data_IF_704953747876
#
_entry.id   IF_704953747876
#
_cell.length_a   1.000
_cell.length_b   1.000
_cell.length_c   1.000
_cell.angle_alpha   90.00
_cell.angle_beta   90.00
_cell.angle_gamma   90.00
#
_symmetry.space_group_name_H-M   'P 1'
#
loop_
_entity.id
_entity.type
_entity.pdbx_description
1 polymer ?
#
# COMPACT_ATOMS: atom_id res chain seq x y z
N UNK A 1 -6.19 11.91 18.98
CA UNK A 1 -6.48 12.46 20.78
C UNK A 1 -7.60 11.61 20.64
N UNK A 2 -7.94 11.27 21.61
CA UNK A 2 -9.40 10.33 21.93
C UNK A 2 -9.86 10.27 23.15
N UNK A 3 -10.55 10.21 24.01
CA UNK A 3 -11.17 9.99 25.32
C UNK A 3 -11.81 8.29 25.37
N UNK A 4 -11.41 7.60 25.87
CA UNK A 4 -12.13 6.02 26.02
C UNK A 4 -12.78 6.31 27.66
N UNK A 5 -13.57 5.46 27.26
CA UNK A 5 -14.72 4.91 28.59
C UNK A 5 -14.35 3.37 28.70
N UNK A 6 -13.73 3.52 29.95
CA UNK A 6 -13.15 2.19 30.62
C UNK A 6 -14.55 1.40 30.83
N UNK A 7 -14.66 -0.12 29.90
CA UNK A 7 -15.60 -0.74 30.84
C UNK A 7 -14.78 -2.49 31.38
N UNK A 8 -13.48 -2.42 30.98
CA UNK A 8 -12.45 -3.87 31.40
C UNK A 8 -11.63 -3.46 31.43
N UNK A 9 -10.84 -3.88 32.62
CA UNK A 9 -9.21 -4.14 32.33
C UNK A 9 -8.88 -5.33 32.66
N UNK A 10 -7.97 -6.11 31.94
CA UNK A 10 -7.60 -7.64 32.02
C UNK A 10 -6.12 -7.61 31.74
N UNK A 11 -5.20 -8.44 32.31
CA UNK A 11 -3.69 -8.83 32.77
C UNK A 11 -4.22 -10.09 31.41
N UNK A 12 -2.96 -9.57 30.30
CA UNK A 12 -2.98 -10.83 29.59
C UNK A 12 -1.93 -11.88 30.04
N UNK A 13 -1.53 -13.09 29.80
CA UNK A 13 -0.41 -13.90 30.11
C UNK A 13 0.17 -13.75 29.09
N UNK A 14 1.88 -14.18 29.22
CA UNK A 14 2.92 -13.97 28.61
C UNK A 14 2.21 -14.92 27.31
N UNK A 15 1.80 -16.13 27.68
CA UNK A 15 1.26 -17.45 27.00
C UNK A 15 0.45 -17.10 25.67
N UNK A 16 -0.86 -16.20 26.50
CA UNK A 16 -1.91 -15.76 25.31
C UNK A 16 -1.09 -14.75 24.72
N UNK A 17 0.02 -13.86 25.03
CA UNK A 17 0.72 -12.49 24.20
C UNK A 17 1.14 -13.42 23.05
N UNK A 18 2.02 -14.84 23.64
CA UNK A 18 2.61 -15.45 22.23
C UNK A 18 1.82 -15.82 21.40
N UNK A 19 0.97 -16.29 21.97
CA UNK A 19 -0.21 -16.92 20.89
C UNK A 19 -0.81 -16.04 20.24
N UNK A 20 -1.39 -14.53 20.69
CA UNK A 20 -1.75 -13.65 19.58
C UNK A 20 -0.71 -13.22 18.45
N UNK A 21 0.92 -13.04 18.96
CA UNK A 21 1.44 -12.35 18.11
C UNK A 21 1.87 -14.01 17.08
N UNK A 22 1.88 -15.15 17.32
CA UNK A 22 1.83 -15.91 16.11
C UNK A 22 0.76 -16.06 15.19
N UNK A 23 -0.64 -15.64 16.08
CA UNK A 23 -1.59 -15.82 15.08
C UNK A 23 -2.11 -14.28 14.30
N UNK A 24 -1.27 -13.25 14.54
CA UNK A 24 -1.23 -11.89 13.71
C UNK A 24 -0.22 -12.31 12.79
N UNK A 25 0.99 -12.49 13.00
CA UNK A 25 2.34 -12.58 12.78
C UNK A 25 2.97 -13.42 11.95
N UNK A 26 2.22 -14.55 11.80
CA UNK A 26 2.71 -16.17 11.44
C UNK A 26 3.74 -16.26 12.14
N UNK A 27 4.83 -16.11 13.28
CA UNK A 27 6.37 -15.86 13.70
C UNK A 27 6.02 -15.61 15.84
N UNK A 28 6.46 -15.58 16.44
CA UNK A 28 6.88 -15.18 17.80
C UNK A 28 8.16 -14.50 17.55
N UNK A 29 8.89 -14.75 16.40
CA UNK A 29 10.65 -13.88 16.29
C UNK A 29 10.74 -12.73 16.60
N UNK A 30 11.17 -11.92 17.63
CA UNK A 30 11.21 -11.20 18.23
C UNK A 30 11.60 -9.95 17.49
N UNK A 31 13.31 -10.49 15.70
CA UNK A 31 13.47 -9.91 14.84
C UNK A 31 12.38 -9.12 13.73
N UNK A 32 11.55 -9.95 13.74
CA UNK A 32 10.00 -9.43 12.87
C UNK A 32 9.36 -7.91 13.51
N UNK A 33 9.44 -6.97 13.30
CA UNK A 33 9.02 -5.55 13.82
C UNK A 33 8.03 -5.47 14.05
N UNK A 34 7.05 -6.20 13.53
CA UNK A 34 5.41 -5.91 14.22
C UNK A 34 5.69 -7.04 15.32
N UNK A 35 5.84 -8.11 15.47
CA UNK A 35 5.98 -8.52 16.84
C UNK A 35 6.56 -8.10 17.78
N UNK A 36 8.08 -7.60 17.78
CA UNK A 36 8.93 -7.17 18.91
C UNK A 36 8.01 -5.65 19.02
N UNK A 37 6.89 -4.50 18.01
CA UNK A 37 6.23 -3.57 18.42
C UNK A 37 4.88 -4.03 19.35
N UNK A 38 4.28 -5.10 18.88
CA UNK A 38 3.02 -5.57 19.73
C UNK A 38 3.76 -5.89 21.75
N UNK A 39 4.55 -6.56 21.50
CA UNK A 39 5.15 -7.34 22.50
C UNK A 39 5.60 -6.24 23.67
N UNK A 40 6.25 -5.38 22.98
CA UNK A 40 6.97 -4.44 23.61
C UNK A 40 5.66 -3.47 24.31
N UNK A 41 4.41 -3.24 24.62
CA UNK A 41 3.31 -2.60 24.78
C UNK A 41 3.05 -2.92 26.06
N UNK A 42 3.25 -3.52 26.50
CA UNK A 42 2.94 -4.56 28.18
C UNK A 42 1.60 -5.19 28.03
N UNK A 43 1.39 -5.52 29.19
CA UNK A 43 0.27 -6.96 28.90
C UNK A 43 -0.84 -6.30 29.63
N UNK A 44 -1.51 -5.08 29.92
CA UNK A 44 -2.32 -4.84 30.45
C UNK A 44 -3.26 -4.16 29.30
N UNK A 45 -4.31 -4.99 29.41
CA UNK A 45 -5.30 -3.94 28.01
C UNK A 45 -7.04 -3.59 28.75
N UNK A 46 -6.68 -2.32 28.24
CA UNK A 46 -7.94 -1.55 28.72
C UNK A 46 -9.04 -1.32 27.54
N UNK A 47 -10.27 -2.38 27.88
CA UNK A 47 -11.28 -2.07 26.77
C UNK A 47 -12.53 -1.56 27.10
N UNK A 48 -13.45 -0.56 26.08
CA UNK A 48 -14.56 0.21 26.18
C UNK A 48 -14.27 0.91 25.09
N UNK A 49 -15.48 1.52 25.11
CA UNK A 49 -15.93 2.26 23.51
C UNK A 49 -14.81 4.13 23.76
N UNK A 50 -14.68 4.38 22.72
CA UNK A 50 -14.33 5.45 22.47
C UNK A 50 -14.46 6.66 21.84
N UNK A 51 -14.40 7.75 22.15
CA UNK A 51 -14.56 8.96 21.07
C UNK A 51 -13.20 9.84 20.79
N UNK A 52 -13.27 9.50 19.34
CA UNK A 52 -12.02 10.55 18.90
C UNK A 52 -12.45 11.54 18.60
N UNK A 53 -11.40 12.66 19.31
CA UNK A 53 -11.07 14.01 18.62
C UNK A 53 -11.01 15.04 17.97
N UNK A 54 -9.35 14.19 16.81
CA UNK A 54 -8.67 14.49 16.03
C UNK A 54 -7.71 13.26 15.54
N UNK A 55 -7.76 13.61 14.41
CA UNK A 55 -6.70 11.96 13.62
C UNK A 55 -5.54 12.61 13.94
N UNK A 56 -4.89 12.77 14.96
CA UNK A 56 -3.59 12.94 15.33
C UNK A 56 -2.76 14.07 14.24
N UNK A 57 -1.48 13.76 13.84
CA UNK A 57 -1.02 14.92 13.06
C UNK A 57 -1.39 14.64 11.43
N UNK A 58 -1.85 13.48 11.12
CA UNK A 58 -2.39 12.97 10.03
C UNK A 58 -2.86 14.26 8.99
N UNK A 59 -3.61 15.21 8.88
CA UNK A 59 -4.43 16.18 8.86
C UNK A 59 -3.61 17.34 8.73
N UNK A 60 -2.71 17.31 9.88
CA UNK A 60 -1.92 18.69 9.54
C UNK A 60 -0.94 18.37 8.75
N UNK A 61 -0.20 17.30 8.90
CA UNK A 61 0.93 17.33 8.01
C UNK A 61 0.46 16.95 6.43
N UNK A 62 -0.41 16.24 6.42
CA UNK A 62 -1.14 15.94 4.86
C UNK A 62 -2.40 16.40 4.67
N UNK A 63 -2.53 17.79 4.70
CA UNK A 63 -3.54 18.38 4.74
C UNK A 63 -4.49 18.42 3.33
N UNK A 64 -4.03 18.01 2.27
CA UNK A 64 -4.31 17.71 0.56
C UNK A 64 -4.18 16.07 0.50
N UNK A 65 -4.29 15.43 1.30
CA UNK A 65 -4.24 13.58 1.11
C UNK A 65 -4.64 12.84 1.85
N UNK A 66 -4.47 13.48 3.18
CA UNK A 66 -5.07 12.32 4.37
C UNK A 66 -6.91 12.60 3.71
N UNK A 67 -7.70 11.55 4.45
CA UNK A 67 -8.87 11.67 4.07
C UNK A 67 -9.45 10.76 4.84
N UNK A 68 -10.78 10.40 5.64
CA UNK A 68 -11.63 9.73 6.33
C UNK A 68 -11.75 8.90 5.44
N UNK A 69 -12.61 7.66 5.72
CA UNK A 69 -13.12 6.84 4.85
C UNK A 69 -14.61 7.30 4.26
N UNK A 70 -15.28 8.07 5.10
CA UNK A 70 -16.70 9.00 4.75
C UNK A 70 -16.36 9.67 3.63
N UNK A 71 -15.20 10.57 3.33
CA UNK A 71 -14.27 11.88 2.84
C UNK A 71 -14.78 10.83 1.01
N UNK A 72 -13.64 10.01 1.51
CA UNK A 72 -13.47 9.04 0.39
C UNK A 72 -14.96 8.34 -0.68
N UNK A 73 -15.38 8.20 0.33
CA UNK A 73 -16.81 7.44 -0.04
C UNK A 73 -17.88 8.29 -0.78
N UNK A 74 -17.51 9.39 -0.52
CA UNK A 74 -18.13 11.08 -0.68
C UNK A 74 -17.60 11.45 -2.69
N UNK A 75 -16.10 11.65 -2.24
CA UNK A 75 -15.04 11.62 -3.35
C UNK A 75 -15.53 10.48 -4.66
N UNK A 76 -15.79 9.22 -4.03
CA UNK A 76 -15.84 8.16 -5.36
C UNK A 76 -17.48 8.37 -6.04
N UNK A 77 -18.67 8.86 -5.41
CA UNK A 77 -19.88 9.30 -5.32
C UNK A 77 -20.34 10.42 -6.53
N UNK A 78 -19.17 11.42 -5.87
CA UNK A 78 -19.22 12.83 -6.57
C UNK A 78 -18.29 12.65 -7.74
N UNK A 79 -17.92 11.37 -8.33
CA UNK A 79 -17.13 11.05 -9.41
C UNK A 79 -18.07 10.02 -10.47
N UNK A 80 -18.76 9.96 -9.89
CA UNK A 80 -19.92 8.90 -10.05
C UNK A 80 -19.32 7.23 -10.44
N UNK A 81 -18.62 6.59 -9.78
CA UNK A 81 -17.80 5.81 -9.66
C UNK A 81 -18.69 4.27 -8.93
N UNK A 82 -18.82 3.56 -9.74
CA UNK A 82 -19.38 2.77 -8.82
C UNK A 82 -18.40 1.01 -8.55
N UNK A 83 -17.56 0.60 -9.55
CA UNK A 83 -16.60 -0.30 -9.48
C UNK A 83 -15.27 0.38 -9.32
N UNK A 84 -15.08 0.31 -8.05
CA UNK A 84 -13.43 1.02 -7.67
C UNK A 84 -12.52 0.29 -7.66
N UNK A 85 -11.27 -0.04 -7.99
CA UNK A 85 -10.39 -0.66 -7.34
C UNK A 85 -9.23 0.51 -6.45
N UNK A 86 -8.54 -0.28 -5.33
CA UNK A 86 -8.10 0.42 -4.47
C UNK A 86 -6.39 -0.34 -4.63
N UNK A 87 -5.23 0.67 -4.77
CA UNK A 87 -3.89 0.12 -4.50
C UNK A 87 -2.99 1.08 -3.90
N UNK A 88 -2.50 0.15 -2.87
CA UNK A 88 -1.70 0.72 -1.59
C UNK A 88 -0.09 0.94 -2.55
N UNK A 89 0.14 2.39 -1.69
CA UNK A 89 1.57 2.43 -2.08
C UNK A 89 2.14 3.52 -0.62
N UNK A 90 3.43 3.13 -0.47
CA UNK A 90 4.44 3.90 0.45
C UNK A 90 5.50 4.91 0.22
N UNK A 91 5.56 4.14 -1.76
CA UNK A 91 6.62 4.80 -2.47
C UNK A 91 5.70 5.51 -3.37
N UNK A 92 6.79 6.56 -4.06
CA UNK A 92 6.92 6.77 -5.49
C UNK A 92 6.28 5.74 -6.54
N UNK A 93 5.20 5.97 -7.46
CA UNK A 93 4.74 5.21 -8.48
C UNK A 93 5.98 5.32 -9.59
N UNK A 94 6.35 4.18 -10.10
CA UNK A 94 7.22 4.28 -11.40
C UNK A 94 6.36 3.50 -12.50
N UNK A 95 6.67 3.18 -13.51
CA UNK A 95 5.86 2.73 -14.24
C UNK A 95 5.21 1.32 -14.30
N UNK A 96 6.29 0.47 -13.74
CA UNK A 96 5.58 -0.71 -13.33
C UNK A 96 4.11 -0.57 -12.47
N UNK A 97 4.47 0.17 -11.12
CA UNK A 97 2.86 0.38 -10.75
C UNK A 97 1.82 1.32 -11.16
N UNK A 98 2.38 2.18 -11.90
CA UNK A 98 1.35 2.98 -13.23
C UNK A 98 0.37 1.93 -13.73
N UNK A 99 1.02 0.88 -14.83
CA UNK A 99 0.79 0.05 -15.64
C UNK A 99 0.02 -1.27 -14.96
N UNK A 100 0.57 -1.30 -13.64
CA UNK A 100 -0.87 -2.32 -12.68
C UNK A 100 -1.67 -2.46 -12.75
N UNK A 101 -2.47 -0.67 -11.97
CA UNK A 101 -3.49 0.41 -11.73
C UNK A 101 -4.27 -0.12 -13.25
N UNK A 102 -3.59 0.58 -14.30
CA UNK A 102 -4.61 0.44 -15.65
C UNK A 102 -4.91 -0.78 -16.24
N UNK A 103 -3.64 -2.10 -15.95
CA UNK A 103 -4.07 -2.89 -16.28
C UNK A 103 -5.40 -3.90 -15.30
N UNK A 104 -5.36 -3.39 -14.02
CA UNK A 104 -6.56 -3.66 -13.42
C UNK A 104 -7.89 -3.10 -13.39
N UNK A 105 -7.94 -1.47 -13.93
CA UNK A 105 -8.79 -0.99 -14.38
C UNK A 105 -9.37 -1.25 -15.66
N UNK A 106 -8.51 -1.63 -16.65
CA UNK A 106 -9.05 -2.51 -18.10
C UNK A 106 -9.68 -3.77 -18.21
N UNK A 107 -9.06 -4.98 -16.82
CA UNK A 107 -9.36 -6.42 -16.81
C UNK A 107 -10.69 -6.24 -16.07
N UNK A 108 -10.87 -5.71 -15.02
CA UNK A 108 -12.02 -5.54 -14.26
C UNK A 108 -13.21 -4.69 -14.89
N UNK A 109 -12.83 -3.85 -15.98
CA UNK A 109 -13.68 -2.85 -16.21
C UNK A 109 -14.71 -1.81 -15.26
N UNK A 110 -13.36 -1.29 -14.78
CA UNK A 110 -13.63 -0.64 -13.84
C UNK A 110 -13.67 0.84 -13.75
N UNK A 111 -14.26 1.64 -13.13
CA UNK A 111 -14.14 3.19 -13.52
C UNK A 111 -13.37 4.24 -12.75
N UNK A 112 -12.71 3.60 -11.63
CA UNK A 112 -11.35 4.77 -11.30
C UNK A 112 -10.88 3.87 -10.49
N UNK A 113 -9.61 4.01 -9.87
CA UNK A 113 -8.47 3.54 -9.14
C UNK A 113 -8.35 4.63 -7.83
N UNK A 114 -8.55 4.03 -6.76
CA UNK A 114 -8.09 4.78 -5.85
C UNK A 114 -6.78 4.68 -5.19
N UNK A 115 -5.84 5.55 -5.67
CA UNK A 115 -4.43 5.15 -5.12
C UNK A 115 -4.47 6.33 -3.35
N UNK A 116 -4.26 4.80 -2.62
CA UNK A 116 -4.40 4.90 -1.10
C UNK A 116 -3.21 4.86 -0.36
N UNK A 117 -2.51 6.04 -0.20
CA UNK A 117 -1.24 6.15 0.65
C UNK A 117 -1.06 5.42 2.38
N UNK A 118 -0.53 4.88 2.79
CA UNK A 118 -0.41 4.61 3.75
C UNK A 118 0.63 6.12 4.49
N UNK A 119 0.20 6.57 5.27
CA UNK A 119 0.86 8.17 5.61
C UNK A 119 1.42 8.01 7.48
N UNK A 120 2.62 8.29 7.61
CA UNK A 120 3.36 8.14 8.73
C UNK A 120 4.42 8.96 9.10
N UNK A 121 5.01 8.70 9.85
CA UNK A 121 7.07 9.34 10.05
C UNK A 121 7.51 8.70 9.09
N UNK A 122 8.58 9.24 8.70
CA UNK A 122 9.43 9.13 7.55
C UNK A 122 10.47 8.42 8.55
N UNK A 123 11.10 7.26 7.53
CA UNK A 123 12.20 6.43 8.26
C UNK A 123 13.49 7.10 7.67
N UNK A 124 14.53 6.63 8.25
CA UNK A 124 16.16 7.30 7.74
C UNK A 124 16.15 6.67 6.18
N UNK A 125 16.26 7.31 5.64
CA UNK A 125 16.37 7.17 3.68
C UNK A 125 14.64 7.20 3.00
N UNK A 126 13.80 7.32 3.69
CA UNK A 126 12.56 7.43 3.36
C UNK A 126 12.52 8.82 2.46
N UNK A 127 11.51 9.09 1.08
CA UNK A 127 11.54 10.28 0.50
C UNK A 127 10.31 10.74 1.21
N UNK A 128 10.55 11.90 1.69
CA UNK A 128 9.20 13.27 2.05
C UNK A 128 8.36 12.85 1.44
N UNK A 129 6.62 13.03 2.38
CA UNK A 129 5.36 12.79 1.82
C UNK A 129 4.91 13.67 1.16
N UNK A 130 5.22 15.03 0.86
CA UNK A 130 5.07 15.88 -0.23
C UNK A 130 5.75 15.81 -1.41
N UNK A 131 7.37 15.43 -1.45
CA UNK A 131 7.83 14.98 -2.87
C UNK A 131 7.20 13.60 -3.56
N UNK A 132 6.93 12.41 -2.69
CA UNK A 132 5.95 11.26 -2.76
C UNK A 132 4.46 12.03 -3.95
N UNK A 133 3.92 12.45 -3.10
CA UNK A 133 2.77 12.99 -2.98
C UNK A 133 2.55 13.79 -5.11
N UNK A 134 3.93 14.69 -4.66
CA UNK A 134 4.08 15.30 -6.31
C UNK A 134 4.15 14.27 -7.10
N UNK A 135 4.95 13.45 -6.98
CA UNK A 135 5.12 12.49 -7.89
C UNK A 135 4.17 11.76 -8.22
N UNK A 136 3.37 11.29 -7.64
CA UNK A 136 2.30 10.61 -8.05
C UNK A 136 0.60 11.46 -8.42
N UNK A 137 0.67 12.64 -8.23
CA UNK A 137 -0.07 13.72 -8.68
C UNK A 137 0.29 14.00 -9.97
N UNK A 138 1.60 13.89 -10.18
CA UNK A 138 1.92 14.52 -11.57
C UNK A 138 2.01 13.14 -12.81
N UNK A 139 2.12 11.77 -12.35
CA UNK A 139 2.02 10.79 -12.92
C UNK A 139 0.71 10.47 -13.43
N UNK A 140 -0.79 10.81 -12.37
CA UNK A 140 -1.87 10.89 -12.60
C UNK A 140 -2.64 11.84 -13.41
N UNK A 141 -1.62 13.37 -13.48
CA UNK A 141 -2.08 14.15 -14.27
C UNK A 141 -1.84 13.69 -15.46
N UNK A 142 -0.62 13.46 -15.96
CA UNK A 142 -0.05 13.17 -17.15
C UNK A 142 -0.68 11.80 -17.63
N UNK A 143 -0.23 10.61 -17.48
CA UNK A 143 -0.86 9.52 -17.43
C UNK A 143 -1.99 8.53 -17.35
N UNK A 144 -2.86 9.10 -16.32
CA UNK A 144 -4.62 8.74 -16.49
C UNK A 144 -5.51 9.37 -17.19
N UNK A 145 -6.42 8.69 -17.78
CA UNK A 145 -7.58 9.59 -17.97
C UNK A 145 -8.36 10.21 -17.06
N UNK A 146 -8.90 11.28 -17.82
CA UNK A 146 -9.66 12.24 -16.82
C UNK A 146 -10.51 10.94 -15.92
N UNK A 147 -10.85 11.54 -15.06
CA UNK A 147 -11.82 11.03 -13.90
C UNK A 147 -11.70 9.45 -13.81
N UNK A 148 -10.35 8.84 -13.44
CA UNK A 148 -10.20 7.44 -13.68
C UNK A 148 -9.08 7.09 -12.50
N UNK A 149 -8.61 8.35 -11.98
CA UNK A 149 -7.87 8.04 -10.40
C UNK A 149 -7.77 9.20 -9.72
N UNK A 150 -8.24 8.67 -8.09
CA UNK A 150 -8.17 9.48 -6.71
C UNK A 150 -7.02 9.30 -6.07
N UNK A 151 -6.26 10.31 -6.06
CA UNK A 151 -4.91 10.39 -4.23
C UNK A 151 -5.57 10.48 -3.66
N UNK A 152 -5.21 9.45 -2.20
CA UNK A 152 -5.67 9.70 -1.09
C UNK A 152 -4.53 9.16 -0.20
N UNK A 153 -4.88 9.37 1.30
CA UNK A 153 -4.06 8.80 2.18
C UNK A 153 -4.59 8.38 3.53
N UNK A 154 -3.94 7.75 4.08
CA UNK A 154 -4.51 7.35 5.75
C UNK A 154 -3.62 7.30 6.67
N UNK A 155 -3.83 7.19 7.62
CA UNK A 155 -2.85 7.15 9.17
C UNK A 155 -2.81 5.93 9.33
N UNK A 156 -1.90 5.33 9.43
CA UNK A 156 -1.90 3.83 10.34
C UNK A 156 -0.56 3.90 10.47
N UNK A 157 0.01 3.15 11.17
CA UNK A 157 1.21 2.39 11.49
C UNK A 157 1.29 0.80 10.90
N UNK A 158 1.91 0.74 10.16
CA UNK A 158 1.79 -0.75 9.20
C UNK A 158 2.57 -1.81 10.60
N UNK A 159 1.79 -2.81 10.62
CA UNK A 159 2.02 -3.73 10.86
C UNK A 159 2.63 -5.29 11.20
N UNK A 160 3.04 -4.85 9.29
CA UNK A 160 4.16 -6.30 8.58
C UNK A 160 3.43 -7.55 8.87
N UNK A 161 2.42 -7.43 9.08
CA UNK A 161 1.97 -8.90 9.39
C UNK A 161 1.48 -9.46 8.40
N UNK A 162 1.90 -9.33 7.03
CA UNK A 162 1.76 -10.38 5.65
C UNK A 162 -0.14 -10.52 5.01
N UNK A 163 -0.30 -12.05 5.46
CA UNK A 163 -1.41 -12.02 5.05
C UNK A 163 -2.89 -11.46 5.80
N UNK A 164 -2.38 -11.55 7.34
CA UNK A 164 -3.26 -10.88 8.59
C UNK A 164 -3.31 -9.25 7.91
N UNK A 165 -2.48 -8.44 7.67
CA UNK A 165 -3.00 -7.27 7.80
C UNK A 165 -3.26 -6.98 5.88
N UNK A 166 -3.17 -8.05 5.06
CA UNK A 166 -4.21 -7.92 3.68
C UNK A 166 -5.14 -7.99 4.12
N UNK A 167 -6.05 -8.52 5.13
CA UNK A 167 -7.38 -8.92 5.34
C UNK A 167 -7.76 -7.48 6.00
N UNK A 168 -6.86 -6.86 6.50
CA UNK A 168 -7.53 -5.61 7.52
C UNK A 168 -7.47 -4.39 6.03
N UNK A 169 -6.72 -4.74 5.45
CA UNK A 169 -6.22 -3.61 4.32
C UNK A 169 -7.64 -3.66 3.22
N UNK A 170 -7.95 -5.17 3.02
CA UNK A 170 -9.24 -4.66 2.43
C UNK A 170 -10.64 -4.62 3.01
N UNK A 171 -10.74 -4.42 4.72
CA UNK A 171 -11.91 -4.20 5.35
C UNK A 171 -12.35 -2.96 5.55
N UNK A 172 -11.11 -2.37 5.51
CA UNK A 172 -11.09 -0.74 5.20
C UNK A 172 -11.00 -0.03 4.46
N UNK A 173 -10.75 -0.62 2.79
CA UNK A 173 -10.95 -0.28 1.64
C UNK A 173 -11.95 -0.34 1.22
N UNK A 174 -12.79 -1.96 2.02
CA UNK A 174 -14.70 -1.69 1.28
C UNK A 174 -15.53 -0.90 2.43
N UNK A 175 -14.86 -0.38 3.67
CA UNK A 175 -15.20 0.51 4.06
C UNK A 175 -14.95 2.65 3.31
N UNK A 176 -14.32 2.07 2.40
CA UNK A 176 -13.85 3.56 1.74
C UNK A 176 -14.90 3.60 0.50
N UNK A 177 -15.42 2.88 -0.15
CA UNK A 177 -16.36 2.00 -0.86
C UNK A 177 -15.61 1.58 -2.10
N UNK A 178 -14.46 0.72 -2.09
CA UNK A 178 -13.78 -0.23 -3.07
C UNK A 178 -14.41 -1.41 -3.06
N UNK A 179 -14.56 -1.60 -4.36
CA UNK A 179 -14.78 -2.96 -4.70
C UNK A 179 -13.92 -4.10 -5.23
N UNK A 180 -12.54 -3.13 -5.44
CA UNK A 180 -11.89 -4.60 -5.63
C UNK A 180 -9.99 -4.04 -4.60
N UNK A 181 -9.53 -4.72 -4.55
CA UNK A 181 -8.07 -4.11 -4.01
C UNK A 181 -6.87 -5.33 -4.66
N UNK A 182 -6.44 -4.51 -5.20
CA UNK A 182 -5.37 -4.97 -5.73
C UNK A 182 -4.08 -5.38 -4.24
N UNK A 183 -3.86 -6.75 -4.54
CA UNK A 183 -3.18 -7.39 -3.59
C UNK A 183 -2.06 -8.06 -4.40
N UNK A 184 -0.56 -7.81 -4.35
CA UNK A 184 0.52 -8.31 -5.17
C UNK A 184 1.36 -9.49 -4.45
N UNK A 185 2.20 -9.69 -5.10
CA UNK A 185 3.37 -10.86 -4.59
C UNK A 185 3.95 -9.38 -2.89
N UNK A 186 3.95 -10.65 -1.98
CA UNK A 186 5.07 -10.05 -0.13
C UNK A 186 3.64 -8.86 0.03
N UNK A 187 2.36 -8.96 -0.64
CA UNK A 187 1.70 -8.18 0.24
C UNK A 187 1.89 -7.47 1.50
N UNK A 188 2.13 -6.70 2.22
CA UNK A 188 2.27 -6.32 3.82
C UNK A 188 3.40 -6.91 4.35
N UNK A 189 4.05 -7.99 3.65
CA UNK A 189 4.73 -8.44 4.34
C UNK A 189 5.87 -7.87 4.73
N UNK A 190 7.28 -8.55 5.30
CA UNK A 190 8.59 -8.08 5.52
C UNK A 190 9.19 -8.92 5.65
N UNK A 191 11.23 -8.97 5.56
CA UNK A 191 11.88 -10.24 5.70
C UNK A 191 11.60 -11.71 4.96
N UNK A 192 11.87 -12.71 4.98
CA UNK A 192 11.18 -14.13 4.57
C UNK A 192 10.10 -14.53 5.34
N UNK A 193 9.13 -13.71 6.02
CA UNK A 193 8.21 -14.84 7.06
C UNK A 193 7.45 -15.23 6.23
N UNK A 194 6.84 -14.51 5.03
CA UNK A 194 5.35 -15.20 4.19
C UNK A 194 5.91 -15.78 2.94
N UNK A 195 5.31 -16.78 2.74
CA UNK A 195 5.01 -16.94 1.56
C UNK A 195 4.85 -15.78 0.48
N UNK A 196 5.02 -16.01 -1.00
CA UNK A 196 5.33 -15.07 -1.44
C UNK A 196 3.43 -14.21 -1.90
N UNK A 197 2.96 -15.68 -2.22
CA UNK A 197 1.15 -15.20 -2.83
C UNK A 197 0.47 -15.67 -1.15
N UNK A 198 0.64 -15.63 -0.26
CA UNK A 198 -0.23 -16.20 1.04
C UNK A 198 -0.59 -15.21 1.64
N UNK A 199 -0.83 -13.92 1.11
CA UNK A 199 -1.57 -12.47 1.34
C UNK A 199 -2.78 -12.84 -0.02
N UNK A 200 -2.59 -12.99 -1.24
CA UNK A 200 -3.69 -13.56 -1.58
C UNK A 200 -4.80 -15.04 -1.32
N UNK A 201 -4.07 -15.66 -1.05
CA UNK A 201 -4.58 -17.08 -1.09
C UNK A 201 -5.12 -17.23 0.45
N UNK A 202 -4.94 -16.36 1.62
CA UNK A 202 -5.59 -16.36 2.86
C UNK A 202 -7.20 -15.90 2.50
N UNK A 203 -7.25 -15.28 1.02
CA UNK A 203 -9.07 -14.87 0.55
C UNK A 203 -9.90 -16.15 -0.03
N UNK A 204 -9.10 -17.35 0.20
CA UNK A 204 -9.37 -18.48 -0.38
C UNK A 204 -10.43 -19.01 0.56
N UNK A 205 -10.42 -18.61 2.58
CA UNK A 205 -11.01 -19.51 3.33
C UNK A 205 -12.37 -18.70 3.11
N UNK A 206 -13.09 -19.87 3.46
CA UNK A 206 -14.53 -19.63 2.78
C UNK A 206 -15.10 -18.59 4.32
N UNK A 207 -14.97 -18.27 5.70
CA UNK A 207 -14.77 -17.22 6.70
C UNK A 207 -15.01 -16.43 5.65
N UNK A 208 -13.87 -15.56 5.14
CA UNK A 208 -13.21 -14.95 4.59
C UNK A 208 -14.48 -14.16 3.47
N UNK A 209 -14.42 -15.36 2.41
CA UNK A 209 -14.92 -15.06 1.32
C UNK A 209 -16.69 -14.67 1.86
N UNK A 210 -17.53 -14.82 2.44
CA UNK A 210 -18.35 -14.86 3.43
C UNK A 210 -18.74 -13.28 4.25
N UNK A 211 -17.42 -12.98 4.53
CA UNK A 211 -17.23 -11.91 5.67
C UNK A 211 -16.92 -10.35 4.93
N UNK A 212 -16.26 -10.49 3.74
CA UNK A 212 -16.01 -9.64 2.84
C UNK A 212 -16.74 -9.47 1.60
N UNK A 213 -17.29 -8.67 1.10
CA UNK A 213 -17.81 -8.30 -0.26
C UNK A 213 -16.90 -7.24 -1.06
N UNK A 214 -15.49 -6.89 -0.73
CA UNK A 214 -14.29 -6.23 -1.79
C UNK A 214 -14.00 -7.51 -2.05
N UNK A 215 -13.52 -7.77 -3.72
CA UNK A 215 -13.15 -8.83 -4.38
C UNK A 215 -11.55 -8.19 -4.39
N UNK A 216 -10.72 -9.23 -4.59
CA UNK A 216 -9.02 -9.52 -4.96
C UNK A 216 -8.39 -9.05 -6.60
N UNK A 217 -8.43 -8.16 -6.97
CA UNK A 217 -7.54 -8.57 -8.23
C UNK A 217 -6.30 -8.98 -7.21
N UNK A 218 -5.80 -10.35 -7.34
CA UNK A 218 -4.45 -10.79 -7.21
C UNK A 218 -3.08 -10.70 -8.29
N UNK A 219 -2.33 -9.52 -7.87
CA UNK A 219 -1.51 -9.01 -9.09
C UNK A 219 -0.25 -10.14 -8.93
N UNK A 220 0.77 -9.39 -9.49
CA UNK A 220 2.11 -10.64 -9.71
C UNK A 220 3.03 -8.77 -10.17
N UNK A 221 4.47 -9.44 -9.74
CA UNK A 221 5.73 -8.77 -9.90
C UNK A 221 5.39 -8.30 -11.50
N UNK A 222 5.03 -6.66 -11.66
CA UNK A 222 5.04 -6.16 -13.12
C UNK A 222 6.28 -5.85 -13.68
N UNK A 223 7.10 -5.63 -15.02
CA UNK A 223 8.27 -5.05 -15.12
C UNK A 223 8.08 -4.93 -16.29
N UNK A 224 8.71 -3.92 -17.36
CA UNK A 224 8.69 -3.81 -18.62
C UNK A 224 9.15 -4.86 -19.33
N UNK A 225 9.04 -5.43 -20.18
CA UNK A 225 9.37 -6.53 -21.62
C UNK A 225 9.87 -5.58 -22.45
N UNK A 226 10.76 -6.09 -22.49
CA UNK A 226 12.14 -5.97 -23.97
C UNK A 226 11.12 -6.77 -24.87
N UNK A 227 10.95 -7.91 -25.28
CA UNK A 227 9.77 -8.57 -26.14
C UNK A 227 8.87 -8.27 -26.64
N UNK A 228 7.85 -7.91 -25.40
CA UNK A 228 6.64 -7.39 -25.96
C UNK A 228 6.60 -5.61 -25.85
N UNK A 229 7.46 -4.56 -25.61
CA UNK A 229 7.85 -3.70 -25.89
C UNK A 229 6.72 -3.00 -24.60
N UNK A 230 6.17 -3.29 -23.35
CA UNK A 230 5.14 -2.81 -22.98
C UNK A 230 5.76 -3.64 -21.20
N UNK A 231 5.00 -2.99 -20.22
CA UNK A 231 4.77 -3.20 -19.05
C UNK A 231 4.03 -4.67 -18.72
N UNK A 232 4.08 -5.92 -18.30
CA UNK A 232 3.66 -6.89 -18.36
C UNK A 232 3.26 -7.74 -16.48
N UNK A 233 2.75 -8.04 -16.42
CA UNK A 233 2.61 -8.91 -14.69
C UNK A 233 3.83 -10.24 -15.40
N UNK A 234 4.56 -10.59 -14.75
CA UNK A 234 5.42 -11.51 -14.85
C UNK A 234 4.98 -13.44 -15.44
N UNK A 235 3.65 -13.41 -14.83
CA UNK A 235 2.90 -14.62 -14.50
C UNK A 235 2.26 -14.67 -15.76
N UNK A 236 2.08 -13.35 -16.38
CA UNK A 236 1.04 -13.63 -17.84
C UNK A 236 2.00 -13.93 -19.23
N UNK A 237 3.36 -13.87 -18.90
CA UNK A 237 4.52 -14.26 -19.52
C UNK A 237 5.19 -15.77 -19.63
N UNK A 238 5.37 -16.56 -20.25
CA UNK A 238 6.03 -17.63 -19.95
C UNK A 238 7.41 -18.24 -21.12
N UNK A 239 7.13 -17.32 -22.22
CA UNK A 239 8.71 -17.61 -22.75
C UNK A 239 9.65 -16.43 -22.68
N UNK A 240 9.68 -15.46 -21.43
CA UNK A 240 10.58 -14.82 -20.96
C UNK A 240 11.85 -15.55 -20.08
N UNK A 241 12.40 -14.95 -20.61
CA UNK A 241 14.16 -15.43 -19.47
C UNK A 241 14.20 -13.95 -18.43
N UNK A 242 14.97 -14.06 -17.70
CA UNK A 242 14.95 -12.65 -16.78
C UNK A 242 15.66 -11.30 -17.47
N UNK A 243 16.95 -11.62 -18.79
CA UNK A 243 17.12 -10.56 -19.08
C UNK A 243 16.19 -9.80 -20.60
N UNK A 244 15.13 -10.30 -21.00
CA UNK A 244 13.95 -10.16 -21.33
C UNK A 244 13.19 -8.23 -20.53
N UNK A 245 13.68 -8.91 -19.33
CA UNK A 245 12.63 -7.72 -18.23
C UNK A 245 13.88 -6.71 -17.98
N UNK A 246 13.28 -5.11 -17.97
CA UNK A 246 13.98 -4.27 -17.37
C UNK A 246 13.66 -4.03 -15.89
N UNK A 247 14.73 -4.39 -15.03
CA UNK A 247 14.60 -4.53 -13.59
C UNK A 247 15.77 -3.63 -13.43
N UNK A 248 15.41 -2.45 -12.33
CA UNK A 248 16.47 -1.73 -11.52
C UNK A 248 15.93 -1.81 -10.01
N UNK A 249 17.35 -1.84 -9.10
CA UNK A 249 17.17 -2.08 -7.57
C UNK A 249 16.79 -0.92 -7.02
N UNK A 250 15.87 -0.71 -6.16
CA UNK A 250 15.96 0.56 -5.12
C UNK A 250 17.13 1.34 -4.97
N UNK A 251 18.32 0.92 -4.76
CA UNK A 251 19.73 1.53 -4.45
C UNK A 251 20.08 1.85 -5.69
N UNK A 252 20.06 1.29 -6.88
CA UNK A 252 20.41 1.58 -8.14
C UNK A 252 19.94 2.75 -8.64
N UNK A 253 18.33 3.15 -8.41
CA UNK A 253 17.20 3.96 -8.69
C UNK A 253 17.62 5.25 -8.15
N UNK A 254 18.06 5.05 -6.51
CA UNK A 254 18.35 6.29 -5.98
C UNK A 254 19.99 6.73 -6.24
N UNK A 255 21.20 5.78 -6.90
CA UNK A 255 22.45 6.00 -7.04
C UNK A 255 22.41 7.00 -8.72
N UNK A 256 21.75 6.80 -9.26
CA UNK A 256 21.10 7.20 -10.12
C UNK A 256 20.49 8.81 -10.26
N UNK A 257 19.52 8.83 -9.87
CA UNK A 257 18.84 10.10 -9.36
C UNK A 257 19.84 11.21 -8.59
N UNK A 258 20.51 10.57 -7.79
CA UNK A 258 21.48 11.26 -6.84
C UNK A 258 22.95 12.17 -7.59
N UNK A 259 23.06 11.20 -8.73
CA UNK A 259 24.17 11.44 -9.90
C UNK A 259 23.52 12.63 -10.57
N UNK A 260 22.05 12.59 -10.71
CA UNK A 260 21.76 13.27 -11.69
C UNK A 260 21.18 12.64 -13.04
N UNK A 261 21.29 11.58 -13.30
CA UNK A 261 21.27 10.81 -14.06
C UNK A 261 19.71 10.33 -14.46
N UNK A 262 19.29 10.27 -15.69
CA UNK A 262 18.42 9.68 -16.38
C UNK A 262 17.46 8.31 -15.85
N UNK A 263 16.64 7.99 -15.19
CA UNK A 263 15.95 7.01 -15.65
C UNK A 263 15.73 6.57 -16.78
N UNK A 264 15.72 4.64 -17.31
CA UNK A 264 15.07 4.62 -18.41
C UNK A 264 13.76 4.70 -18.81
N UNK A 265 12.94 5.13 -19.74
CA UNK A 265 11.80 5.23 -19.70
C UNK A 265 10.83 3.98 -19.89
N UNK A 266 11.17 2.83 -19.52
CA UNK A 266 10.83 1.81 -19.59
C UNK A 266 10.55 1.37 -18.30
N UNK A 267 11.04 2.33 -17.12
CA UNK A 267 10.86 2.02 -15.76
C UNK A 267 10.32 2.94 -15.47
N UNK A 268 10.70 4.41 -15.52
CA UNK A 268 9.94 5.47 -14.66
C UNK A 268 9.34 6.69 -16.06
N UNK A 269 8.25 6.94 -16.05
CA UNK A 269 8.20 8.09 -17.01
C UNK A 269 8.91 9.65 -16.77
N UNK A 270 9.39 10.24 -16.90
CA UNK A 270 10.49 11.57 -17.58
C UNK A 270 9.96 12.70 -16.12
N UNK A 271 9.17 12.89 -16.06
CA UNK A 271 8.11 14.01 -15.25
C UNK A 271 8.25 13.52 -13.76
N UNK A 272 7.60 11.94 -13.99
CA UNK A 272 8.31 11.56 -12.47
C UNK A 272 9.31 11.08 -11.94
N UNK A 273 10.03 11.37 -12.56
CA UNK A 273 11.86 10.84 -12.45
C UNK A 273 12.63 12.32 -12.26
N UNK A 274 11.99 13.43 -12.83
CA UNK A 274 12.63 14.49 -12.36
C UNK A 274 12.16 14.90 -11.33
N UNK A 275 11.04 14.72 -10.63
CA UNK A 275 10.80 15.27 -9.62
C UNK A 275 11.74 14.98 -8.48
N UNK A 276 11.55 13.29 -8.43
CA UNK A 276 12.62 12.14 -7.62
C UNK A 276 14.07 12.80 -7.84
N UNK A 277 14.45 13.22 -8.81
CA UNK A 277 15.87 13.77 -9.17
C UNK A 277 16.14 15.13 -8.77
N UNK A 278 15.27 15.93 -8.64
CA UNK A 278 15.46 17.52 -8.15
C UNK A 278 15.42 17.04 -6.92
N UNK A 279 14.79 16.01 -5.96
CA UNK A 279 15.11 15.69 -4.68
C UNK A 279 16.37 15.57 -4.39
N UNK A 280 16.65 14.17 -4.73
CA UNK A 280 18.17 13.58 -4.40
C UNK A 280 18.95 14.67 -4.65
N UNK A 281 19.00 15.84 -5.73
CA UNK A 281 19.84 16.42 -6.19
C UNK A 281 20.52 17.90 -5.43
N UNK A 282 18.94 17.98 -4.10
CA UNK A 282 19.13 18.64 -2.76
C UNK A 282 19.77 18.24 -2.35
N UNK A 283 19.95 16.74 -1.99
CA UNK A 283 20.21 16.69 -0.50
C UNK A 283 21.98 16.25 -0.86
N UNK A 284 22.65 17.18 -1.95
CA UNK A 284 23.91 17.10 -2.19
C UNK A 284 24.19 18.59 -1.61
#
# INVERSE_FOLDING_TARGET
MAIQRIETIEKISDEDLSLMAKNIFGTNDIEHPGVKNFTSLGNTLISGSIKVLNYSYFPSDFPNTFATAEEIRKKLSDSGWTKVVAFQTRNPMHRAHEELCKMALERLSADGVLIHMTLGKLKEGDIPGDIRDAAIRKMVEIYFPNNTAIISGFGFDMLYAGPREALLHATFRQNCGCSHLIVGRDHAGVGDYYEPFAAQEIFDNEIVKKSLKIEIFAADHTAFSKKLNKVVMMRDVDDHSKDDFVLLSGTKVREMLSNGEDLPAEFARKEVADILKSYYQSLK
#
